data_IF_170861945816
#
_entry.id   IF_170861945816
#
_cell.length_a   1.000
_cell.length_b   1.000
_cell.length_c   1.000
_cell.angle_alpha   90.00
_cell.angle_beta   90.00
_cell.angle_gamma   90.00
#
_symmetry.space_group_name_H-M   'P 1'
#
loop_
_entity.id
_entity.type
_entity.pdbx_description
1 polymer ?
#
# COMPACT_ATOMS: atom_id res chain seq x y z
N UNK A 1 17.55 -0.40 -0.02
CA UNK A 1 16.36 -1.14 -0.98
C UNK A 1 15.61 0.12 -1.61
N UNK A 2 15.44 0.20 -2.72
CA UNK A 2 14.45 1.05 -3.58
C UNK A 2 13.44 0.92 -3.22
N UNK A 3 12.59 2.08 -2.99
CA UNK A 3 11.35 2.56 -2.10
C UNK A 3 10.05 1.81 -2.89
N UNK A 4 9.69 1.22 -4.26
CA UNK A 4 8.78 0.77 -5.05
C UNK A 4 8.96 -0.74 -4.44
N UNK A 5 9.96 -1.53 -4.11
CA UNK A 5 10.43 -2.67 -3.52
C UNK A 5 9.82 -2.62 -1.72
N UNK A 6 9.58 -1.73 -1.07
CA UNK A 6 9.58 -1.36 0.20
C UNK A 6 8.20 -1.30 0.04
N UNK A 7 7.45 -0.30 -0.97
CA UNK A 7 6.00 -0.67 -0.56
C UNK A 7 5.56 -1.58 -1.39
N UNK A 8 5.86 -2.49 -2.27
CA UNK A 8 5.55 -3.64 -2.91
C UNK A 8 5.42 -4.84 -1.50
N UNK A 9 6.73 -5.00 -1.24
CA UNK A 9 6.69 -5.88 -0.08
C UNK A 9 5.45 -5.74 1.34
N UNK A 10 5.40 -4.44 1.30
CA UNK A 10 3.99 -4.02 2.79
C UNK A 10 2.66 -4.15 1.66
N UNK A 11 2.88 -4.05 1.02
CA UNK A 11 1.54 -4.12 -0.13
C UNK A 11 0.89 -5.49 -0.01
N UNK A 12 1.52 -6.54 -0.48
CA UNK A 12 2.29 -8.24 -0.25
C UNK A 12 1.43 -8.71 0.69
N UNK A 13 2.93 -8.02 1.97
CA UNK A 13 2.49 -8.24 3.43
C UNK A 13 0.56 -8.34 3.72
N UNK A 14 0.51 -7.33 3.68
CA UNK A 14 -0.82 -7.12 3.61
C UNK A 14 -2.07 -7.72 3.32
N UNK A 15 -2.31 -8.11 1.79
CA UNK A 15 -2.75 -8.95 1.20
C UNK A 15 -2.41 -10.40 1.61
N UNK A 16 -1.41 -10.75 2.06
CA UNK A 16 -1.12 -12.42 2.87
C UNK A 16 -2.22 -12.25 4.24
N UNK A 17 -1.93 -11.12 4.91
CA UNK A 17 -2.43 -10.96 5.95
C UNK A 17 -3.83 -11.32 6.14
N UNK A 18 -3.83 -10.55 4.88
CA UNK A 18 -5.81 -10.41 4.81
C UNK A 18 -6.42 -11.91 4.40
N UNK A 19 -5.11 -12.35 3.77
CA UNK A 19 -6.32 -13.57 3.28
C UNK A 19 -5.97 -15.08 3.82
N UNK A 20 -4.96 -14.49 5.11
CA UNK A 20 -5.00 -15.56 6.53
C UNK A 20 -5.48 -15.32 7.25
N UNK A 21 -6.55 -13.92 7.42
CA UNK A 21 -7.44 -13.05 8.43
C UNK A 21 -8.48 -12.97 8.00
N UNK A 22 -9.76 -13.99 6.64
CA UNK A 22 -10.55 -13.75 6.34
C UNK A 22 -11.45 -12.78 6.84
N UNK A 23 -11.95 -11.22 6.77
CA UNK A 23 -12.61 -10.21 7.37
C UNK A 23 -11.63 -9.64 8.37
N UNK A 24 -10.21 -9.25 7.77
CA UNK A 24 -9.98 -8.38 8.32
C UNK A 24 -9.75 -7.24 7.28
N UNK A 25 -9.71 -5.67 7.56
CA UNK A 25 -9.96 -4.77 6.32
C UNK A 25 -8.67 -4.21 6.01
N UNK A 26 -7.86 -5.29 6.19
CA UNK A 26 -6.18 -5.43 5.81
C UNK A 26 -6.12 -5.22 4.12
N UNK A 27 -6.83 -5.61 3.56
CA UNK A 27 -7.14 -5.64 1.83
C UNK A 27 -6.59 -4.50 1.27
N UNK A 28 -7.47 -3.39 1.64
CA UNK A 28 -7.04 -1.73 1.31
C UNK A 28 -6.15 -1.53 1.57
N UNK A 29 -5.53 -1.43 2.90
CA UNK A 29 -4.15 -1.56 3.06
C UNK A 29 -3.03 -1.68 2.19
N UNK A 30 -3.61 -2.97 1.61
CA UNK A 30 -2.47 -3.56 0.52
C UNK A 30 -2.28 -3.15 -0.75
N UNK A 31 -3.85 -2.63 -1.42
CA UNK A 31 -3.87 -1.94 -2.27
C UNK A 31 -3.45 -0.96 -2.18
N UNK A 32 -3.81 0.39 -1.21
CA UNK A 32 -2.89 1.42 -0.90
C UNK A 32 -1.54 1.73 -1.13
N UNK A 33 -0.81 0.46 0.10
CA UNK A 33 0.49 0.30 -0.77
C UNK A 33 0.66 0.06 -1.72
N UNK A 34 0.08 -0.86 -2.70
CA UNK A 34 0.66 -1.28 -4.31
C UNK A 34 0.46 0.14 -5.06
N UNK A 35 -0.09 0.95 -4.45
CA UNK A 35 -0.76 2.36 -5.60
C UNK A 35 0.73 2.80 -4.83
N UNK A 36 1.21 3.00 -3.61
CA UNK A 36 2.59 3.72 -3.21
C UNK A 36 3.81 3.20 -4.15
N UNK A 37 3.63 2.11 -4.19
CA UNK A 37 4.78 1.17 -4.72
C UNK A 37 5.27 1.72 -6.53
N UNK A 38 3.70 1.78 -7.25
CA UNK A 38 3.53 2.19 -9.11
C UNK A 38 4.15 3.90 -8.31
N UNK A 39 3.57 4.74 -7.68
CA UNK A 39 4.13 6.27 -7.51
C UNK A 39 5.46 6.21 -7.25
N UNK A 40 6.45 5.02 -6.40
CA UNK A 40 7.71 4.91 -6.01
C UNK A 40 8.38 4.34 -7.65
N UNK A 41 8.07 3.32 -7.96
CA UNK A 41 8.47 3.26 -9.78
C UNK A 41 8.92 4.18 -10.72
N UNK A 42 7.88 5.36 -10.80
CA UNK A 42 7.84 6.33 -11.39
C UNK A 42 8.36 7.17 -10.68
N UNK A 43 9.25 7.02 -9.86
CA UNK A 43 10.38 7.76 -8.66
C UNK A 43 9.54 9.54 -8.43
N UNK A 44 8.42 9.45 -8.11
CA UNK A 44 7.76 10.70 -7.48
C UNK A 44 8.58 10.56 -5.83
N UNK A 45 8.52 11.99 -5.22
CA UNK A 45 8.25 12.39 -4.11
C UNK A 45 7.80 11.64 -2.89
N UNK A 46 8.86 10.49 -1.83
CA UNK A 46 8.46 10.37 -1.11
C UNK A 46 7.44 10.83 -0.13
N UNK A 47 6.97 12.16 -0.09
CA UNK A 47 5.69 12.77 0.40
C UNK A 47 4.69 12.42 -0.22
N UNK A 48 4.60 12.32 -1.87
CA UNK A 48 3.41 11.84 -2.47
C UNK A 48 2.71 10.00 -2.95
N UNK A 49 4.37 9.31 -2.62
CA UNK A 49 3.64 7.90 -2.08
C UNK A 49 3.02 8.47 -0.85
N UNK A 50 3.85 8.60 0.21
CA UNK A 50 3.18 8.34 1.71
C UNK A 50 1.74 8.72 1.65
N UNK A 51 1.53 10.04 0.77
CA UNK A 51 -0.28 11.19 1.00
C UNK A 51 -1.00 9.82 0.17
N UNK A 52 -0.71 9.34 -0.96
CA UNK A 52 -1.26 8.60 -1.52
C UNK A 52 -1.74 7.29 -0.77
N UNK A 53 -0.43 6.37 -0.37
CA UNK A 53 -1.06 5.35 0.92
C UNK A 53 -1.83 6.22 1.75
N UNK A 54 -2.06 7.15 2.70
CA UNK A 54 -2.96 7.45 3.65
C UNK A 54 -4.09 7.58 3.34
N UNK A 55 -4.35 8.40 2.04
CA UNK A 55 -5.86 9.21 1.21
C UNK A 55 -6.01 7.47 0.86
N UNK A 56 -5.51 7.06 -0.25
CA UNK A 56 -6.35 5.46 -0.93
C UNK A 56 -6.98 4.87 0.68
N UNK A 57 -5.87 4.71 1.94
CA UNK A 57 -6.53 3.81 3.20
C UNK A 57 -7.56 4.05 3.89
N UNK A 58 -7.47 5.78 3.79
CA UNK A 58 -8.57 6.28 4.32
C UNK A 58 -10.04 6.36 3.47
N UNK A 59 -9.74 6.28 2.53
CA UNK A 59 -11.06 5.72 1.33
C UNK A 59 -11.46 4.70 1.47
N UNK A 60 -10.58 3.63 1.24
CA UNK A 60 -10.78 2.05 1.35
C UNK A 60 -11.66 1.81 3.11
N UNK A 61 -11.38 2.79 4.02
CA UNK A 61 -12.19 2.60 5.33
C UNK A 61 -13.76 3.14 5.10
N UNK A 62 -13.75 4.33 4.55
CA UNK A 62 -15.07 4.82 4.14
C UNK A 62 -16.10 4.27 3.80
#
# INVERSE_FOLDING_TARGET
>A
MPLWIIWGIVGILFLIAEALTVGFFLGWFGIAAIIAAVLAAINLPFGIQVAAFVICSIIGIL
#
